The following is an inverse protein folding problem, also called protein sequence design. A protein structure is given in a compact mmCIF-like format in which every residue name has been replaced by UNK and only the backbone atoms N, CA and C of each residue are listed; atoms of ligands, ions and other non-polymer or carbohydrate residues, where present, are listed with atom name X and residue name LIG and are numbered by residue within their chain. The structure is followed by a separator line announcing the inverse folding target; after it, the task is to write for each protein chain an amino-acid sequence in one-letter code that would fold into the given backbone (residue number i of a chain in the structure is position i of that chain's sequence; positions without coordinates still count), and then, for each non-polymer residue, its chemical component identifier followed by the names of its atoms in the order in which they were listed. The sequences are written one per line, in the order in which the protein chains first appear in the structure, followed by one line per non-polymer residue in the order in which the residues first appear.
data_IF_242867582818
#
_entry.id   IF_242867582818
#
_cell.length_a   1.000
_cell.length_b   1.000
_cell.length_c   1.000
_cell.angle_alpha   90.00
_cell.angle_beta   90.00
_cell.angle_gamma   90.00
#
_symmetry.space_group_name_H-M   'P 1'
#
loop_
_entity.id
_entity.type
_entity.pdbx_description
1 polymer ?
#
# COMPACT_ATOMS: atom_id res chain seq x y z
N UNK A 1 5.02 -6.35 19.52
CA UNK A 1 4.74 -5.80 18.05
C UNK A 1 6.34 -5.24 17.64
N UNK A 2 6.86 -5.93 16.90
CA UNK A 2 7.82 -4.47 16.13
C UNK A 2 7.39 -3.86 15.41
N UNK A 3 7.74 -2.52 15.69
CA UNK A 3 7.30 -1.16 15.53
C UNK A 3 8.35 -1.04 14.50
N UNK A 4 8.21 -0.12 13.49
CA UNK A 4 9.12 0.62 12.52
C UNK A 4 9.54 1.48 12.31
N UNK A 5 10.87 2.24 12.59
CA UNK A 5 10.97 3.65 13.12
C UNK A 5 11.58 3.89 11.69
N UNK A 6 10.79 5.00 10.81
CA UNK A 6 11.54 5.92 9.61
C UNK A 6 11.70 7.20 9.97
N UNK A 7 12.71 7.55 8.90
CA UNK A 7 13.24 8.99 9.22
C UNK A 7 12.47 9.90 7.77
N UNK A 8 11.72 10.63 7.92
CA UNK A 8 10.94 11.33 6.78
C UNK A 8 12.21 12.22 6.33
N UNK A 9 11.31 13.24 5.33
CA UNK A 9 12.54 14.54 4.57
C UNK A 9 12.75 15.18 5.69
N UNK A 10 11.82 15.52 6.06
CA UNK A 10 11.85 17.00 7.38
C UNK A 10 12.44 16.49 8.51
N UNK A 11 13.02 15.50 8.26
CA UNK A 11 13.89 14.75 9.65
C UNK A 11 12.88 14.11 10.44
N UNK A 12 11.86 14.16 10.44
CA UNK A 12 10.55 13.95 11.72
C UNK A 12 10.37 12.21 11.69
N UNK A 13 10.50 11.91 12.92
CA UNK A 13 9.98 10.08 12.25
C UNK A 13 8.70 9.90 12.62
N UNK A 14 8.86 9.13 11.71
CA UNK A 14 7.58 8.18 11.92
C UNK A 14 7.71 6.81 12.23
N UNK A 15 6.73 6.55 13.47
CA UNK A 15 6.74 5.18 13.90
C UNK A 15 5.39 4.28 13.25
N UNK A 16 5.73 2.91 12.49
CA UNK A 16 4.89 2.32 11.63
C UNK A 16 4.23 1.20 12.24
N UNK A 17 2.88 1.33 12.71
CA UNK A 17 2.47 0.12 13.37
C UNK A 17 1.63 -0.44 12.46
N UNK A 18 1.55 -1.91 12.56
CA UNK A 18 0.43 -2.36 11.75
C UNK A 18 -0.57 -2.58 12.37
N UNK A 19 -2.00 -2.35 11.45
CA UNK A 19 -3.40 -1.79 11.67
C UNK A 19 -4.00 -3.05 12.11
N UNK A 20 -5.03 -3.71 13.25
CA UNK A 20 -6.26 -4.65 12.80
C UNK A 20 -6.40 -5.44 11.59
N UNK A 21 -6.40 -6.87 11.24
CA UNK A 21 -6.67 -7.43 10.43
C UNK A 21 -7.77 -6.94 9.61
N UNK A 22 -8.99 -6.80 10.20
CA UNK A 22 -10.27 -5.67 10.02
C UNK A 22 -9.78 -4.54 9.24
N UNK A 23 -8.62 -3.52 9.45
CA UNK A 23 -8.55 -2.75 9.27
C UNK A 23 -7.85 -2.44 7.55
N UNK A 24 -6.48 -3.96 8.02
CA UNK A 24 -5.98 -3.76 6.97
C UNK A 24 -6.38 -4.84 5.81
N UNK A 25 -7.36 -5.46 6.28
CA UNK A 25 -8.31 -6.36 4.90
C UNK A 25 -8.88 -4.95 4.33
N UNK A 26 -9.23 -4.36 5.22
CA UNK A 26 -10.56 -2.87 4.17
C UNK A 26 -9.54 -2.37 3.56
N UNK A 27 -8.44 -2.01 3.62
CA UNK A 27 -7.82 -1.51 2.97
C UNK A 27 -7.23 -2.43 1.78
N UNK A 28 -6.39 -3.50 1.31
CA UNK A 28 -6.48 -4.05 0.69
C UNK A 28 -7.46 -4.46 -0.43
N UNK A 29 -8.90 -4.45 0.04
CA UNK A 29 -9.92 -4.51 -0.84
C UNK A 29 -10.22 -3.84 -1.97
N UNK A 30 -9.95 -2.44 -0.91
CA UNK A 30 -10.29 -1.20 -1.76
C UNK A 30 -9.28 -0.84 -2.65
N UNK A 31 -8.28 -1.21 -2.35
CA UNK A 31 -7.17 -0.73 -3.52
C UNK A 31 -7.03 -1.71 -4.41
N UNK A 32 -7.11 -3.32 -4.12
CA UNK A 32 -7.79 -3.90 -5.16
C UNK A 32 -8.94 -3.65 -5.95
N UNK A 33 -9.48 -3.01 -5.63
CA UNK A 33 -11.35 -2.67 -6.62
C UNK A 33 -11.12 -1.20 -7.39
N UNK A 34 -9.84 -0.22 -6.53
CA UNK A 34 -9.41 0.91 -7.26
C UNK A 34 -8.44 0.59 -8.72
N UNK A 35 -7.58 -0.63 -8.37
CA UNK A 35 -6.95 -1.03 -9.49
C UNK A 35 -7.44 -1.90 -10.59
N UNK A 36 -8.49 -2.46 -10.20
CA UNK A 36 -9.90 -3.27 -11.02
C UNK A 36 -10.11 -2.05 -12.11
N UNK A 37 -10.69 -0.50 -11.89
CA UNK A 37 -11.49 0.06 -12.01
C UNK A 37 -10.48 1.65 -12.75
N UNK A 38 -8.77 0.99 -12.14
CA UNK A 38 -8.43 2.21 -13.32
C UNK A 38 -7.60 1.81 -14.47
N UNK A 39 -8.32 0.10 -14.88
CA UNK A 39 -7.75 -0.59 -16.11
C UNK A 39 -6.32 -0.62 -16.41
N UNK A 40 -5.34 -0.47 -14.78
CA UNK A 40 -4.39 -1.06 -14.51
C UNK A 40 -3.76 -2.31 -14.05
N UNK A 41 -4.80 -2.91 -13.63
CA UNK A 41 -4.88 -4.39 -13.49
C UNK A 41 -5.31 -5.18 -15.04
N UNK A 42 -5.87 -4.02 -15.84
CA UNK A 42 -5.71 -4.83 -17.06
C UNK A 42 -4.81 -4.84 -18.54
N UNK A 43 -4.55 -3.36 -18.12
CA UNK A 43 -3.00 -2.78 -18.76
C UNK A 43 -1.86 -2.99 -18.89
N UNK A 44 -1.38 -3.09 -17.37
CA UNK A 44 0.13 -3.20 -17.31
C UNK A 44 0.50 -4.64 -16.74
N UNK A 45 -0.34 -5.49 -16.76
CA UNK A 45 0.34 -6.59 -16.85
C UNK A 45 0.77 -7.08 -15.30
N UNK A 46 0.02 -6.01 -14.64
CA UNK A 46 0.19 -6.30 -13.21
C UNK A 46 -0.25 -7.59 -12.35
N UNK A 47 0.39 -8.58 -13.00
CA UNK A 47 0.02 -9.47 -12.40
C UNK A 47 0.23 -9.46 -10.70
N UNK A 48 -0.78 -9.87 -9.41
CA UNK A 48 -0.03 -9.36 -8.31
C UNK A 48 1.21 -10.23 -8.28
N UNK A 49 1.22 -11.51 -8.86
CA UNK A 49 3.10 -11.97 -8.93
C UNK A 49 4.03 -11.02 -8.90
N UNK A 50 3.65 -9.80 -9.68
CA UNK A 50 5.03 -9.13 -9.85
C UNK A 50 5.43 -8.33 -8.18
N UNK A 51 3.93 -8.42 -7.22
CA UNK A 51 4.49 -7.84 -6.14
C UNK A 51 5.21 -8.61 -5.53
N UNK A 52 5.48 -9.79 -5.79
CA UNK A 52 5.89 -10.91 -5.48
C UNK A 52 7.42 -11.03 -5.30
N UNK A 53 8.28 -10.17 -4.15
CA UNK A 53 9.65 -9.78 -4.52
C UNK A 53 10.32 -9.18 -5.44
N UNK A 54 9.34 -8.01 -6.26
CA UNK A 54 10.31 -6.75 -6.62
C UNK A 54 9.95 -6.23 -5.98
N UNK A 55 11.10 -4.76 -6.35
CA UNK A 55 10.66 -3.92 -5.66
C UNK A 55 9.67 -2.45 -5.77
N UNK A 56 9.21 -2.58 -4.87
CA UNK A 56 7.96 -1.82 -4.94
C UNK A 56 7.85 -0.42 -5.61
N UNK A 57 8.70 -0.05 -5.61
CA UNK A 57 8.62 0.90 -7.25
C UNK A 57 8.15 0.75 -8.81
N UNK A 58 7.84 -0.66 -8.79
CA UNK A 58 6.80 -0.97 -9.81
C UNK A 58 5.74 -0.64 -9.78
N UNK A 59 4.96 -0.66 -8.77
CA UNK A 59 3.55 0.23 -8.19
C UNK A 59 3.30 1.06 -7.92
N UNK A 60 4.42 2.09 -7.36
CA UNK A 60 4.14 3.69 -6.97
C UNK A 60 2.98 4.25 -8.22
N UNK A 61 3.11 4.48 -9.83
CA UNK A 61 2.68 4.45 -10.55
C UNK A 61 0.88 4.31 -10.75
N UNK A 62 0.43 3.17 -9.87
CA UNK A 62 -0.91 2.66 -9.55
C UNK A 62 -1.50 2.62 -8.54
N UNK A 63 0.09 2.95 -7.69
CA UNK A 63 -0.55 3.24 -6.08
C UNK A 63 -0.93 4.94 -6.34
N UNK A 64 -0.27 5.43 -6.46
CA UNK A 64 -0.40 7.03 -6.65
C UNK A 64 -1.89 7.09 -7.59
N UNK A 65 -2.16 6.97 -8.46
CA UNK A 65 -3.65 6.86 -9.22
C UNK A 65 -4.82 6.44 -8.06
N UNK A 66 -4.46 5.04 -7.44
CA UNK A 66 -5.32 4.75 -6.70
C UNK A 66 -5.22 5.50 -5.03
N UNK A 67 -4.37 6.25 -4.73
CA UNK A 67 -4.27 7.46 -3.93
C UNK A 67 -5.02 8.70 -3.97
N UNK A 68 -4.85 8.62 -5.15
CA UNK A 68 -6.03 9.72 -5.45
C UNK A 68 -7.68 9.03 -5.54
N UNK A 69 -7.58 8.01 -4.74
CA UNK A 69 -9.45 7.93 -4.57
C UNK A 69 -9.44 8.14 -2.97
N UNK A 70 -10.68 8.71 -3.17
CA UNK A 70 -11.32 9.10 -1.75
C UNK A 70 -11.14 7.92 -0.97
N UNK A 71 -11.75 6.71 -1.36
CA UNK A 71 -11.78 5.83 -0.39
C UNK A 71 -10.85 5.02 -0.15
N UNK A 72 -9.93 4.76 -1.03
CA UNK A 72 -8.40 4.57 -0.58
C UNK A 72 -7.88 5.28 0.82
N UNK A 73 -8.00 6.77 0.78
CA UNK A 73 -7.28 7.64 1.50
C UNK A 73 -8.14 7.48 2.71
N UNK A 74 -9.31 7.52 3.09
CA UNK A 74 -9.97 6.94 3.72
C UNK A 74 -9.72 5.65 4.59
N UNK A 75 -9.04 4.52 4.00
CA UNK A 75 -9.34 3.18 4.73
C UNK A 75 -7.62 3.77 4.84
N UNK A 76 -7.11 4.13 4.10
CA UNK A 76 -5.22 4.63 4.54
C UNK A 76 -4.98 5.44 5.75
N UNK A 77 -6.30 6.30 6.28
CA UNK A 77 -5.98 7.11 7.97
C UNK A 77 -6.77 6.39 8.65
N UNK A 78 -7.36 5.19 8.40
CA UNK A 78 -7.84 4.28 9.15
C UNK A 78 -6.33 3.43 10.03
N UNK A 79 -5.59 3.15 9.12
CA UNK A 79 -4.42 2.90 9.28
C UNK A 79 -3.14 3.66 10.07
N UNK A 80 -3.41 4.58 9.49
CA UNK A 80 -2.48 6.25 10.32
C UNK A 80 -2.72 6.49 11.52
N UNK A 81 -4.68 6.04 12.04
CA UNK A 81 -4.61 6.10 13.55
C UNK A 81 -3.67 4.87 14.32
N UNK A 82 -3.21 4.18 13.89
CA UNK A 82 -2.13 3.23 15.23
C UNK A 82 -0.40 3.57 14.97
N UNK A 83 -0.27 4.46 14.17
CA UNK A 83 1.31 5.15 13.81
C UNK A 83 1.07 6.41 14.54
N UNK A 84 2.98 6.67 15.10
CA UNK A 84 3.27 8.12 15.55
C UNK A 84 3.97 8.50 14.69
N UNK A 85 3.73 10.37 14.76
CA UNK A 85 4.76 11.20 13.76
C UNK A 85 5.25 12.01 15.15
N UNK A 86 6.43 11.86 14.84
CA UNK A 86 7.15 12.55 16.04
C UNK A 86 7.01 12.34 17.64
N UNK A 87 7.19 10.71 18.31
CA UNK A 87 5.91 10.28 19.20
C UNK A 87 4.53 10.92 19.17
N UNK A 88 3.94 11.50 18.53
CA UNK A 88 2.78 12.43 18.60
C UNK A 88 1.20 10.76 17.79
N UNK A 89 0.72 11.13 18.02
CA UNK A 89 -0.76 9.93 16.95
C UNK A 89 -0.69 11.31 15.68
N UNK A 90 -0.76 10.17 15.38
CA UNK A 90 -1.30 10.92 13.27
C UNK A 90 -2.58 10.94 13.23
N UNK A 91 -3.16 12.64 12.98
CA UNK A 91 -4.36 12.97 12.78
C UNK A 91 -4.37 13.69 11.54
N UNK A 92 -5.31 14.18 10.78
CA UNK A 92 -5.84 14.49 9.53
C UNK A 92 -4.83 16.10 9.46
N UNK A 93 -4.86 16.66 10.61
CA UNK A 93 -4.22 18.15 11.26
C UNK A 93 -2.61 17.65 11.00
N UNK A 94 -2.28 16.43 11.56
CA UNK A 94 -0.68 16.30 11.16
C UNK A 94 0.29 16.85 9.56
N UNK A 95 -0.22 16.59 8.92
CA UNK A 95 0.26 16.81 8.04
C UNK A 95 -0.42 18.42 7.55
N UNK A 96 -0.80 19.10 7.99
CA UNK A 96 -1.55 20.61 7.52
C UNK A 96 -0.16 21.57 7.60
N UNK A 97 0.79 21.94 8.25
CA UNK A 97 1.60 22.09 8.50
C UNK A 97 2.66 22.46 6.88
N UNK A 98 3.05 23.57 6.35
CA UNK A 98 4.00 23.26 5.27
C UNK A 98 5.00 22.77 5.50
N UNK A 99 5.92 22.78 6.86
CA UNK A 99 7.20 21.78 7.00
C UNK A 99 6.69 20.44 6.69
N UNK A 100 5.16 19.90 7.26
CA UNK A 100 4.98 18.47 7.63
C UNK A 100 4.83 17.56 5.97
N UNK A 101 4.13 18.85 5.62
CA UNK A 101 3.22 18.33 3.91
C UNK A 101 4.32 17.21 3.23
N UNK A 102 6.09 18.09 3.13
CA UNK A 102 6.75 16.97 2.49
C UNK A 102 6.84 15.69 2.83
N UNK A 103 6.36 15.08 4.31
CA UNK A 103 6.32 14.07 4.79
C UNK A 103 5.01 13.17 4.26
N UNK A 104 4.13 13.56 3.72
CA UNK A 104 3.29 13.08 3.99
C UNK A 104 2.70 11.70 2.73
N UNK A 105 3.43 12.02 1.52
CA UNK A 105 3.64 10.72 0.66
C UNK A 105 4.85 9.83 1.32
N UNK A 106 5.67 10.23 1.78
CA UNK A 106 6.57 9.13 2.16
C UNK A 106 6.02 8.62 3.79
N UNK A 107 5.19 8.78 4.39
CA UNK A 107 4.28 8.32 5.51
C UNK A 107 3.06 7.74 5.02
N UNK A 108 2.64 7.76 4.33
CA UNK A 108 1.76 7.66 3.45
C UNK A 108 1.89 5.92 2.77
N UNK A 109 3.31 5.73 1.80
CA UNK A 109 3.84 4.67 1.39
C UNK A 109 4.19 3.87 2.39
N UNK A 110 4.68 4.01 3.49
CA UNK A 110 4.71 3.32 4.31
C UNK A 110 4.24 2.39 5.16
N UNK A 111 3.23 3.23 5.47
CA UNK A 111 2.03 2.32 6.05
C UNK A 111 1.34 1.70 5.24
N UNK A 112 0.78 2.15 3.97
CA UNK A 112 0.23 1.53 3.07
C UNK A 112 0.91 0.05 2.88
N UNK A 113 2.25 0.16 3.08
CA UNK A 113 3.14 -1.16 2.76
C UNK A 113 3.38 -1.74 3.99
N UNK A 114 3.39 -1.55 5.38
CA UNK A 114 3.13 -2.14 6.16
C UNK A 114 2.15 -2.82 6.35
N UNK A 115 0.71 -2.32 6.56
CA UNK A 115 -0.34 -2.99 6.64
C UNK A 115 -0.54 -3.93 5.38
N UNK A 116 0.08 -3.50 4.00
CA UNK A 116 -0.51 -4.88 3.07
C UNK A 116 0.08 -5.47 2.81
N UNK A 117 1.83 -5.41 3.44
CA UNK A 117 2.82 -6.76 3.30
C UNK A 117 2.18 -7.77 3.41
N UNK A 118 1.99 -8.24 4.80
CA UNK A 118 1.20 -9.44 5.74
C UNK A 118 0.49 -10.14 4.51
N UNK A 119 -0.84 -9.65 3.39
CA UNK A 119 -1.34 -10.20 2.74
C UNK A 119 -0.55 -10.85 1.48
N UNK A 120 0.42 -10.58 1.12
CA UNK A 120 1.40 -10.49 -0.06
C UNK A 120 2.12 -12.12 0.68
N UNK A 121 2.23 -12.02 1.67
CA UNK A 121 3.55 -12.72 2.77
C UNK A 121 2.84 -14.47 2.22
N UNK A 122 3.02 -15.15 2.00
CA UNK A 122 2.81 -16.85 2.11
C UNK A 122 2.25 -17.46 0.82
N UNK A 123 1.83 -16.14 -0.42
CA UNK A 123 1.37 -17.04 -1.85
C UNK A 123 2.48 -16.93 -2.49
N UNK A 124 2.64 -18.19 -2.71
CA UNK A 124 3.10 -18.67 -4.16
C UNK A 124 2.72 -18.26 -5.20
N UNK A 125 3.28 -17.02 -5.56
CA UNK A 125 2.81 -16.31 -6.73
C UNK A 125 3.40 -16.64 -7.94
N UNK A 126 4.75 -17.14 -7.97
CA UNK A 126 4.81 -18.20 -8.84
C UNK A 126 4.19 -19.18 -9.35
N UNK A 127 3.18 -19.89 -9.05
CA UNK A 127 2.33 -20.86 -8.67
C UNK A 127 1.14 -20.26 -9.49
N UNK A 128 0.75 -18.80 -8.86
CA UNK A 128 -0.06 -18.22 -9.26
C UNK A 128 -0.56 -18.03 -11.40
N UNK A 129 1.07 -17.49 -11.17
CA UNK A 129 1.51 -16.41 -12.80
C UNK A 129 1.01 -17.87 -13.59
N UNK A 130 1.81 -18.86 -13.38
CA UNK A 130 2.14 -20.22 -14.04
C UNK A 130 0.78 -20.79 -14.75
N UNK A 131 -0.20 -21.03 -13.33
CA UNK A 131 -1.35 -21.83 -13.97
C UNK A 131 -2.30 -20.80 -14.71
N UNK A 132 -2.24 -19.19 -14.74
CA UNK A 132 -2.99 -18.24 -15.82
C UNK A 132 -2.23 -18.63 -17.43
N UNK A 133 -1.11 -18.66 -17.40
CA UNK A 133 -0.16 -18.78 -18.91
C UNK A 133 -0.72 -20.51 -19.54
N UNK A 134 -0.63 -21.57 -18.54
CA UNK A 134 -1.59 -22.91 -18.90
C UNK A 134 -2.78 -22.41 -19.94
N UNK A 135 -3.35 -22.07 -19.57
CA UNK A 135 -5.14 -21.56 -19.80
C UNK A 135 -5.09 -20.81 -21.11
N UNK A 136 -4.27 -20.07 -21.46
CA UNK A 136 -4.08 -19.51 -22.92
C UNK A 136 -3.59 -20.58 -23.68
N UNK A 137 -2.87 -21.46 -23.79
CA UNK A 137 -2.94 -22.11 -24.58
C UNK A 137 -3.47 -23.46 -25.18
N UNK A 138 -4.33 -23.10 -24.63
CA UNK A 138 -5.78 -24.32 -24.85
C UNK A 138 -6.28 -24.52 -26.11
N UNK A 139 -6.17 -23.35 -26.71
CA UNK A 139 -7.23 -22.95 -28.07
C UNK A 139 -6.15 -22.73 -29.02
N UNK A 140 -5.92 -23.99 -29.72
CA UNK A 140 -5.82 -23.78 -31.11
C UNK A 140 -6.51 -25.28 -31.33
#
# INVERSE_FOLDING_TARGET
MDNTIITLPSGATLEVQIASFATGNSLFKTLCRELKNSGVLATSGLALANLAGKDISIIVGPVLQAAGSDDVEHCLWECFKTCLYNNTRITRETFEPEEARGDYLKAAWEVLKTNLAPFFKGIDWKSLAASNAVSKGQKS
#
